data_IF_787438521172
#
_entry.id   IF_787438521172
#
_cell.length_a   1.000
_cell.length_b   1.000
_cell.length_c   1.000
_cell.angle_alpha   90.00
_cell.angle_beta   90.00
_cell.angle_gamma   90.00
#
_symmetry.space_group_name_H-M   'P 1'
#
loop_
_entity.id
_entity.type
_entity.pdbx_description
1 polymer ?
#
# COMPACT_ATOMS: atom_id res chain seq x y z
N UNK A 1 -66.73 -3.19 -20.87
CA UNK A 1 -66.02 -3.18 -19.74
C UNK A 1 -64.86 -3.72 -19.81
N UNK A 2 -63.45 -2.68 -20.26
CA UNK A 2 -62.21 -2.96 -19.88
C UNK A 2 -61.63 -2.50 -18.90
N UNK A 3 -61.31 -3.60 -17.81
CA UNK A 3 -60.03 -3.38 -16.60
C UNK A 3 -58.94 -3.32 -16.71
N UNK A 4 -58.23 -2.03 -16.97
CA UNK A 4 -56.61 -2.03 -17.05
C UNK A 4 -56.22 -2.10 -15.53
N UNK A 5 -55.53 -3.40 -16.03
CA UNK A 5 -54.49 -3.39 -14.39
C UNK A 5 -53.15 -2.76 -14.45
N UNK A 6 -53.28 -2.04 -13.79
CA UNK A 6 -51.74 -0.82 -13.54
C UNK A 6 -50.99 -1.91 -12.68
N UNK A 7 -50.12 -2.63 -12.90
CA UNK A 7 -48.99 -3.34 -12.76
C UNK A 7 -47.85 -1.95 -12.21
N UNK A 8 -48.05 -1.16 -10.56
CA UNK A 8 -46.73 -1.04 -10.60
C UNK A 8 -45.41 -1.08 -10.40
N UNK A 9 -44.68 -1.10 -10.88
CA UNK A 9 -43.48 -1.40 -10.64
C UNK A 9 -42.71 -0.71 -9.86
N UNK A 10 -42.67 -1.75 -8.46
CA UNK A 10 -41.66 -1.23 -7.43
C UNK A 10 -40.53 -0.95 -7.59
N UNK A 11 -39.96 0.24 -8.13
CA UNK A 11 -38.61 -0.10 -8.19
C UNK A 11 -38.00 -0.06 -6.48
N UNK A 12 -37.66 -1.05 -6.23
CA UNK A 12 -36.13 -1.30 -5.00
C UNK A 12 -35.03 -0.46 -5.80
N UNK A 13 -34.53 0.59 -4.87
CA UNK A 13 -33.22 1.58 -5.29
C UNK A 13 -33.05 0.70 -4.10
N UNK A 14 -32.09 -0.15 -4.56
CA UNK A 14 -30.93 -0.58 -3.43
C UNK A 14 -30.24 0.69 -3.63
N UNK A 15 -30.02 1.05 -2.56
CA UNK A 15 -29.07 1.78 -1.65
C UNK A 15 -27.63 1.45 -2.06
N UNK A 16 -26.83 1.87 -2.83
CA UNK A 16 -25.56 1.63 -3.04
C UNK A 16 -24.80 2.64 -1.85
N UNK A 17 -24.68 1.78 -0.45
CA UNK A 17 -23.70 1.99 0.60
C UNK A 17 -22.30 2.48 -0.34
N UNK A 18 -22.47 3.76 0.01
CA UNK A 18 -21.13 4.10 -0.47
C UNK A 18 -20.25 3.85 0.89
N UNK A 19 -18.92 3.36 0.28
CA UNK A 19 -17.78 2.92 1.00
C UNK A 19 -17.08 4.20 1.08
N UNK A 20 -17.10 3.59 2.86
CA UNK A 20 -15.97 4.81 3.08
C UNK A 20 -14.58 5.15 3.01
N UNK A 21 -14.07 6.05 2.92
CA UNK A 21 -12.05 5.92 2.59
C UNK A 21 -11.26 6.61 2.83
N UNK A 22 -10.81 6.35 3.71
CA UNK A 22 -9.77 7.93 3.84
C UNK A 22 -8.87 7.27 2.98
N UNK A 23 -8.00 8.30 1.67
CA UNK A 23 -7.31 8.02 0.89
C UNK A 23 -6.15 9.31 0.61
N UNK A 24 -5.04 8.70 0.99
CA UNK A 24 -4.12 9.67 1.55
C UNK A 24 -2.44 9.44 0.80
N UNK A 25 -1.58 10.55 0.42
CA UNK A 25 -0.21 10.22 -0.12
C UNK A 25 0.64 10.01 1.71
N UNK A 26 1.86 9.46 1.60
CA UNK A 26 2.69 9.23 2.37
C UNK A 26 3.94 9.41 1.54
N UNK A 27 4.21 10.48 1.59
CA UNK A 27 5.86 10.51 1.02
C UNK A 27 7.07 9.66 1.20
N UNK A 28 7.96 9.17 0.30
CA UNK A 28 9.06 8.30 1.16
C UNK A 28 9.63 9.32 2.42
N UNK A 29 10.24 8.33 3.06
CA UNK A 29 10.78 8.58 4.69
C UNK A 29 12.03 7.97 4.02
N UNK A 30 12.28 6.57 3.86
CA UNK A 30 13.65 6.03 3.54
C UNK A 30 13.84 5.10 2.78
N UNK A 31 14.55 4.01 2.06
CA UNK A 31 14.98 3.54 1.08
C UNK A 31 16.35 2.79 1.47
N UNK A 32 16.68 1.96 2.18
CA UNK A 32 17.42 0.88 2.89
C UNK A 32 17.16 -1.16 3.16
N UNK A 33 18.31 -1.51 3.32
CA UNK A 33 17.99 -2.82 3.46
C UNK A 33 17.74 -2.80 5.16
N UNK A 34 16.54 -2.23 5.94
CA UNK A 34 15.83 -2.61 7.36
C UNK A 34 14.29 -3.36 7.08
N UNK A 35 14.45 -3.98 7.58
CA UNK A 35 12.98 -5.05 7.92
C UNK A 35 12.67 -5.34 9.57
N UNK A 36 12.30 -4.49 10.30
CA UNK A 36 12.16 -4.56 11.76
C UNK A 36 10.77 -5.56 12.14
N UNK A 37 9.97 -5.87 11.51
CA UNK A 37 8.99 -6.90 11.17
C UNK A 37 9.74 -8.74 10.92
N UNK A 38 10.39 -8.51 10.32
CA UNK A 38 10.49 -10.06 9.48
C UNK A 38 11.64 -10.60 10.71
N UNK A 39 12.71 -9.54 10.28
CA UNK A 39 14.44 -9.44 10.19
C UNK A 39 14.58 -8.65 11.45
N UNK A 40 13.90 -8.61 12.54
CA UNK A 40 14.36 -7.42 13.88
C UNK A 40 15.53 -7.56 14.28
N UNK A 41 16.12 -6.36 14.18
CA UNK A 41 17.91 -6.36 14.84
C UNK A 41 18.68 -6.87 13.14
N UNK A 42 18.51 -7.29 12.52
CA UNK A 42 19.39 -7.81 11.17
C UNK A 42 19.50 -6.53 10.87
N UNK A 43 20.74 -5.81 10.68
CA UNK A 43 21.51 -4.76 9.75
C UNK A 43 22.66 -5.51 9.02
N UNK A 44 22.53 -5.49 7.84
CA UNK A 44 21.25 -5.05 6.43
C UNK A 44 20.77 -6.09 6.58
N UNK A 45 19.00 -5.88 6.70
CA UNK A 45 18.38 -7.15 6.15
C UNK A 45 18.62 -8.05 4.72
N UNK A 46 17.43 -9.29 4.02
CA UNK A 46 17.98 -9.62 3.15
C UNK A 46 17.52 -8.98 1.94
N UNK A 47 16.55 -7.83 1.95
CA UNK A 47 16.52 -6.88 0.54
C UNK A 47 16.25 -5.49 0.77
N UNK A 48 16.28 -4.51 -0.27
CA UNK A 48 15.76 -3.09 -0.20
C UNK A 48 14.20 -3.30 0.15
N UNK A 49 14.08 -2.12 1.15
CA UNK A 49 12.88 -2.27 1.64
C UNK A 49 12.33 -0.14 1.15
N UNK A 50 11.25 0.37 0.58
CA UNK A 50 10.87 1.60 0.80
C UNK A 50 10.39 1.49 1.57
N UNK A 51 9.98 2.53 2.52
CA UNK A 51 9.76 2.79 3.81
C UNK A 51 9.09 4.25 3.83
N UNK A 52 7.64 4.93 4.19
CA UNK A 52 6.33 5.73 4.37
C UNK A 52 6.39 5.43 5.86
N UNK A 53 5.66 6.92 6.18
CA UNK A 53 5.13 6.75 7.81
C UNK A 53 6.09 7.87 8.64
N UNK A 54 5.79 7.20 9.63
CA UNK A 54 6.64 8.07 10.82
C UNK A 54 7.78 7.48 10.72
N UNK A 55 8.93 9.21 11.42
CA UNK A 55 10.34 8.78 11.73
C UNK A 55 10.92 7.85 12.81
N UNK A 56 10.14 7.21 13.45
CA UNK A 56 10.26 6.31 14.38
C UNK A 56 10.62 5.02 14.30
N UNK A 57 10.62 4.46 12.39
CA UNK A 57 11.28 3.30 11.80
C UNK A 57 12.90 2.80 12.31
N UNK A 58 12.94 2.02 12.65
CA UNK A 58 14.39 1.42 13.23
C UNK A 58 14.54 -0.07 12.86
N UNK A 59 15.41 -0.45 13.06
CA UNK A 59 16.01 -1.74 12.96
C UNK A 59 15.47 -2.58 13.50
N UNK A 60 14.43 -2.50 14.78
CA UNK A 60 14.13 -2.98 15.87
C UNK A 60 12.92 -1.98 16.20
N UNK A 61 11.64 -2.83 16.23
CA UNK A 61 10.61 -1.86 16.45
C UNK A 61 9.85 -2.48 17.43
N UNK A 62 10.19 -2.56 18.74
CA UNK A 62 9.29 -3.36 20.11
C UNK A 62 7.78 -3.21 19.77
N UNK A 63 6.95 -3.90 19.88
CA UNK A 63 5.48 -3.56 20.12
C UNK A 63 5.29 -2.50 21.20
N UNK A 64 5.88 -3.22 22.27
CA UNK A 64 5.42 -2.30 23.68
C UNK A 64 5.71 -0.77 23.50
N UNK A 65 6.32 -0.14 22.56
CA UNK A 65 6.79 1.06 22.08
C UNK A 65 5.90 1.74 21.35
N UNK A 66 4.80 2.95 21.53
CA UNK A 66 3.71 3.53 20.61
C UNK A 66 4.17 4.13 19.93
N UNK A 67 4.56 4.15 18.49
CA UNK A 67 5.31 4.88 17.73
C UNK A 67 4.36 6.28 17.11
N UNK A 68 3.21 6.22 17.62
CA UNK A 68 2.90 7.39 17.40
C UNK A 68 2.62 8.18 18.58
N UNK A 69 3.40 8.14 19.57
CA UNK A 69 4.12 8.93 20.77
C UNK A 69 5.44 9.09 20.65
N UNK A 70 5.97 8.36 19.78
CA UNK A 70 7.64 8.47 19.73
C UNK A 70 8.22 9.12 18.29
N UNK A 71 7.38 9.15 17.59
CA UNK A 71 7.91 9.58 16.21
C UNK A 71 7.54 11.29 16.64
N UNK A 72 8.14 11.98 15.59
CA UNK A 72 8.44 13.25 15.76
C UNK A 72 7.41 14.16 14.19
N UNK A 73 7.85 13.11 13.38
CA UNK A 73 7.28 13.76 11.91
C UNK A 73 6.80 12.20 11.40
N UNK A 74 5.80 12.94 10.36
CA UNK A 74 5.51 11.62 9.15
C UNK A 74 5.07 12.39 8.01
N UNK A 75 5.71 11.68 7.04
CA UNK A 75 5.26 11.57 5.64
C UNK A 75 3.96 11.75 5.00
N UNK A 76 2.84 10.65 5.69
CA UNK A 76 1.86 11.62 5.53
C UNK A 76 1.00 12.73 5.78
N UNK A 77 -0.61 12.66 4.44
CA UNK A 77 -0.42 14.13 4.79
C UNK A 77 -1.86 14.20 5.95
N UNK A 78 -2.21 12.85 6.63
CA UNK A 78 -3.21 12.75 7.78
C UNK A 78 -1.65 13.00 9.23
N UNK A 79 -1.37 14.37 9.86
CA UNK A 79 -0.60 14.71 10.22
C UNK A 79 -0.90 13.76 12.03
N UNK A 80 -1.30 13.35 12.21
CA UNK A 80 -1.55 12.69 13.29
C UNK A 80 -1.25 10.51 12.87
N UNK A 81 -0.69 10.31 11.66
CA UNK A 81 -0.32 8.89 10.79
C UNK A 81 1.31 9.03 11.10
N UNK A 82 1.45 8.25 12.60
CA UNK A 82 3.11 7.97 12.51
C UNK A 82 3.05 6.38 11.61
N UNK A 83 2.39 6.11 11.39
CA UNK A 83 2.47 4.73 11.11
C UNK A 83 3.45 3.95 10.29
N UNK A 84 4.09 2.82 10.15
CA UNK A 84 5.18 2.57 9.06
C UNK A 84 4.58 1.58 8.17
N UNK A 85 4.41 1.72 6.84
CA UNK A 85 4.39 1.11 5.87
C UNK A 85 5.40 1.20 5.27
N UNK A 86 5.48 -0.09 4.64
CA UNK A 86 7.00 -0.54 3.45
C UNK A 86 6.65 -1.74 2.98
N UNK A 87 7.43 -1.66 1.41
CA UNK A 87 7.05 -2.64 0.48
C UNK A 87 8.79 -2.98 0.57
N UNK A 88 8.94 -3.88 -0.61
CA UNK A 88 9.92 -4.24 -1.73
C UNK A 88 10.15 -3.47 -2.28
N UNK A 89 11.60 -3.00 -2.80
CA UNK A 89 11.79 -2.42 -4.05
C UNK A 89 12.11 -2.69 -5.35
N UNK A 90 11.46 -2.26 -6.66
CA UNK A 90 11.28 -2.88 -7.61
C UNK A 90 12.51 -2.26 -8.14
N UNK A 91 13.67 -3.02 -9.17
CA UNK A 91 14.57 -2.72 -10.38
C UNK A 91 14.42 -3.43 -11.74
N UNK A 92 15.04 -2.80 -12.48
CA UNK A 92 14.79 -2.65 -13.86
C UNK A 92 16.08 -3.81 -13.79
N UNK A 93 15.99 -4.46 -15.14
CA UNK A 93 17.45 -5.15 -15.09
C UNK A 93 17.92 -5.03 -16.48
N UNK A 94 18.61 -4.30 -17.54
CA UNK A 94 19.10 -4.09 -18.47
C UNK A 94 19.78 -5.06 -19.28
N UNK A 95 19.53 -4.81 -20.29
CA UNK A 95 20.29 -6.21 -21.40
C UNK A 95 21.81 -6.48 -21.09
N UNK A 96 22.19 -5.64 -20.42
CA UNK A 96 23.85 -6.13 -20.31
C UNK A 96 23.73 -6.32 -18.68
N UNK A 97 23.14 -6.69 -18.08
CA UNK A 97 22.95 -7.46 -16.95
C UNK A 97 22.72 -6.45 -15.51
N UNK A 98 23.07 -5.19 -15.97
CA UNK A 98 22.90 -4.51 -14.51
C UNK A 98 22.10 -3.68 -14.25
N UNK A 99 21.51 -3.44 -13.06
CA UNK A 99 20.36 -3.39 -12.23
C UNK A 99 19.89 -1.87 -11.58
N UNK A 100 18.99 -1.27 -12.11
CA UNK A 100 18.91 -0.12 -11.30
C UNK A 100 17.45 0.10 -10.85
N UNK A 101 17.17 1.11 -9.19
CA UNK A 101 16.18 0.85 -8.69
C UNK A 101 15.07 1.88 -9.56
N UNK A 102 13.79 1.17 -9.79
CA UNK A 102 12.86 1.86 -9.96
C UNK A 102 12.48 3.29 -9.39
N UNK A 103 12.13 4.28 -9.51
CA UNK A 103 11.57 4.98 -8.55
C UNK A 103 9.93 5.05 -8.45
N UNK A 104 9.32 5.75 -7.43
CA UNK A 104 8.30 5.92 -7.61
C UNK A 104 7.50 7.42 -8.05
N UNK A 105 6.48 7.37 -8.53
CA UNK A 105 5.54 8.18 -8.67
C UNK A 105 4.67 9.06 -7.77
N UNK A 106 4.06 10.07 -7.72
CA UNK A 106 2.62 10.32 -6.97
C UNK A 106 1.66 9.64 -7.83
N UNK A 107 0.44 9.23 -7.22
CA UNK A 107 -0.68 8.92 -7.40
C UNK A 107 -1.30 10.13 -8.04
N UNK A 108 -2.56 10.37 -8.67
CA UNK A 108 -3.88 11.37 -9.15
C UNK A 108 -3.98 12.13 -7.76
N UNK A 109 -4.35 13.14 -8.56
CA UNK A 109 -4.68 14.34 -7.24
C UNK A 109 -3.33 14.45 -6.02
N UNK A 110 -2.12 13.85 -5.85
CA UNK A 110 -1.33 13.55 -5.05
C UNK A 110 -0.01 13.78 -5.30
N UNK A 111 -0.20 14.60 -6.61
CA UNK A 111 1.23 14.88 -7.42
C UNK A 111 2.06 15.76 -6.72
N UNK A 112 2.09 16.23 -5.72
CA UNK A 112 3.33 17.04 -4.97
C UNK A 112 4.15 16.10 -3.59
N UNK A 113 3.12 14.62 -4.08
CA UNK A 113 4.31 13.49 -3.26
C UNK A 113 5.71 13.36 -3.46
N UNK A 114 6.54 13.09 -2.62
CA UNK A 114 8.04 13.11 -3.46
C UNK A 114 8.21 11.41 -3.13
N UNK A 115 7.99 10.58 -4.43
CA UNK A 115 8.03 9.02 -3.96
C UNK A 115 6.83 8.77 -3.35
N UNK A 116 7.16 7.63 -2.54
CA UNK A 116 6.25 7.21 -1.63
C UNK A 116 4.97 6.35 -2.09
N UNK A 117 4.28 6.47 -1.23
CA UNK A 117 2.72 5.26 -1.80
C UNK A 117 1.44 6.13 -0.92
N UNK A 118 0.31 5.64 -1.96
CA UNK A 118 -1.05 6.29 -1.51
C UNK A 118 -1.11 5.20 -0.60
N UNK A 119 -1.75 5.57 0.63
CA UNK A 119 -2.52 4.85 1.80
C UNK A 119 -3.91 4.64 1.72
N UNK A 120 -4.27 3.99 2.00
CA UNK A 120 -5.96 3.63 2.35
C UNK A 120 -6.11 2.95 3.82
N UNK A 121 -7.33 3.39 3.94
CA UNK A 121 -8.51 2.72 5.19
C UNK A 121 -9.58 2.66 4.64
N UNK A 122 -10.17 1.29 4.37
CA UNK A 122 -11.43 0.95 3.53
C UNK A 122 -12.32 0.55 4.67
N UNK A 123 -13.30 0.69 5.33
CA UNK A 123 -14.42 0.46 5.39
C UNK A 123 -14.75 -0.76 4.36
N UNK A 124 -14.86 -2.08 5.23
CA UNK A 124 -15.35 -3.39 4.83
C UNK A 124 -16.66 -2.83 4.43
N UNK A 125 -17.18 -3.99 2.96
CA UNK A 125 -18.83 -3.30 2.35
C UNK A 125 -19.94 -4.71 3.28
N UNK A 126 -20.42 -4.04 3.66
CA UNK A 126 -21.89 -4.49 4.73
C UNK A 126 -21.71 -4.86 5.48
N UNK A 127 -20.56 -4.04 6.64
CA UNK A 127 -20.26 -4.30 7.61
C UNK A 127 -21.67 -3.54 8.46
N UNK A 128 -22.93 -4.53 9.17
CA UNK A 128 -23.67 -4.12 10.56
C UNK A 128 -22.87 -4.37 11.78
N UNK A 129 -21.79 -4.47 11.41
CA UNK A 129 -20.22 -4.35 12.74
C UNK A 129 -19.93 -3.15 12.79
N UNK A 130 -19.55 -3.04 14.07
CA UNK A 130 -18.99 -1.86 14.26
C UNK A 130 -17.36 -2.33 13.82
N UNK A 131 -16.90 -1.29 13.24
CA UNK A 131 -15.31 -1.25 12.39
C UNK A 131 -14.08 -1.09 13.89
N UNK A 132 -13.29 -1.62 14.06
CA UNK A 132 -12.57 -1.52 15.37
C UNK A 132 -11.14 -1.01 14.21
N UNK A 133 -10.44 0.06 14.54
CA UNK A 133 -9.52 0.84 14.33
C UNK A 133 -8.32 -0.38 14.90
N UNK A 134 -6.70 -0.21 14.60
CA UNK A 134 -5.81 -1.04 14.91
C UNK A 134 -5.72 -0.42 16.39
N UNK A 135 -4.41 -0.81 17.41
CA UNK A 135 -4.11 -0.31 18.86
C UNK A 135 -2.06 -0.71 18.54
N UNK A 136 -2.10 0.91 19.13
CA UNK A 136 0.01 0.55 19.68
C UNK A 136 0.40 -0.86 19.80
N UNK A 137 1.17 -1.20 19.04
CA UNK A 137 2.06 -2.44 19.11
C UNK A 137 1.50 -3.21 17.82
N UNK A 138 0.18 -3.37 17.73
CA UNK A 138 -0.41 -3.95 16.21
C UNK A 138 0.45 -3.89 15.14
N UNK A 139 0.79 -5.60 13.90
CA UNK A 139 1.49 -5.20 13.23
C UNK A 139 1.15 -5.95 12.34
N UNK A 140 1.20 -6.03 11.10
CA UNK A 140 1.26 -7.31 9.97
C UNK A 140 1.01 -7.26 8.89
N UNK A 141 1.80 -8.31 8.19
CA UNK A 141 2.33 -8.20 6.98
C UNK A 141 1.24 -9.22 5.63
N UNK A 142 1.43 -8.72 4.41
CA UNK A 142 0.57 -8.90 3.54
C UNK A 142 1.66 -9.28 2.84
N UNK A 143 0.93 -10.58 1.85
CA UNK A 143 2.39 -11.31 0.68
C UNK A 143 3.20 -11.97 1.58
N UNK A 144 4.21 -12.85 1.02
CA UNK A 144 5.05 -13.64 0.89
C UNK A 144 6.49 -13.55 0.05
N UNK A 145 7.62 -13.30 0.56
CA UNK A 145 8.64 -12.33 -0.12
C UNK A 145 9.41 -13.46 -1.23
N UNK A 146 9.37 -14.92 -0.31
CA UNK A 146 9.46 -15.99 -1.46
C UNK A 146 8.62 -16.77 -2.41
N UNK A 147 7.28 -15.99 -2.48
CA UNK A 147 6.42 -16.92 -3.72
C UNK A 147 7.07 -16.25 -4.85
N UNK A 148 6.88 -17.19 -5.74
CA UNK A 148 7.30 -17.17 -7.53
C UNK A 148 5.71 -17.76 -7.66
N UNK A 149 4.92 -17.97 -7.07
CA UNK A 149 3.85 -18.63 -7.98
C UNK A 149 2.46 -18.22 -7.78
N UNK A 150 1.01 -18.71 -8.69
CA UNK A 150 0.03 -17.86 -8.05
C UNK A 150 -0.89 -18.68 -6.69
N UNK A 151 -1.39 -17.50 -5.99
CA UNK A 151 -1.98 -17.95 -4.66
C UNK A 151 -3.64 -17.94 -4.82
N UNK A 152 -3.94 -18.56 -4.15
CA UNK A 152 -5.10 -18.65 -4.45
C UNK A 152 -6.08 -17.20 -3.56
N UNK A 153 -6.86 -16.60 -4.38
CA UNK A 153 -7.22 -14.94 -4.24
C UNK A 153 -5.73 -14.20 -4.58
N UNK A 154 -6.55 -13.00 -4.54
CA UNK A 154 -4.95 -11.50 -4.77
C UNK A 154 -4.86 -11.20 -3.44
N UNK A 155 -3.50 -10.70 -2.91
CA UNK A 155 -2.82 -10.04 -2.19
C UNK A 155 -2.36 -9.36 -2.85
N UNK A 156 -2.05 -8.89 -3.80
CA UNK A 156 -1.15 -8.14 -5.26
C UNK A 156 -2.22 -7.93 -6.48
N UNK A 157 -2.45 -6.75 -7.19
CA UNK A 157 -2.62 -6.52 -8.33
C UNK A 157 -1.65 -5.71 -8.83
N UNK A 158 -1.70 -5.66 -9.83
CA UNK A 158 -0.76 -5.10 -11.01
C UNK A 158 -1.52 -4.46 -12.10
N UNK A 159 -1.16 -3.07 -12.59
CA UNK A 159 -2.20 -2.43 -13.78
C UNK A 159 -0.46 -1.87 -14.45
N UNK A 160 -0.72 -1.91 -16.01
CA UNK A 160 0.24 -1.58 -16.47
C UNK A 160 -0.32 -0.19 -17.14
N UNK A 161 0.49 0.88 -17.15
CA UNK A 161 -0.41 2.19 -18.04
C UNK A 161 0.56 2.42 -19.16
N UNK A 162 -0.14 2.55 -20.49
CA UNK A 162 0.53 2.68 -21.64
C UNK A 162 1.51 3.97 -21.66
N UNK A 163 0.78 5.15 -21.05
CA UNK A 163 1.47 6.39 -20.92
C UNK A 163 1.27 6.91 -19.60
N UNK A 164 2.23 8.33 -19.66
CA UNK A 164 1.98 8.53 -18.51
C UNK A 164 0.57 10.46 -18.97
N UNK A 165 -0.44 9.85 -18.67
CA UNK A 165 -1.18 11.60 -18.76
C UNK A 165 -2.26 11.54 -17.83
N UNK A 166 -2.79 12.44 -17.34
CA UNK A 166 -3.46 12.89 -16.48
C UNK A 166 -4.68 12.49 -16.47
N UNK A 167 -5.36 11.60 -17.62
CA UNK A 167 -6.52 10.92 -17.95
C UNK A 167 -5.93 9.46 -17.71
N UNK A 168 -5.12 8.74 -17.53
CA UNK A 168 -4.87 7.76 -17.78
C UNK A 168 -5.27 7.17 -16.45
N UNK A 169 -4.88 8.41 -15.24
CA UNK A 169 -5.36 7.36 -13.96
C UNK A 169 -7.09 7.37 -13.53
N UNK A 170 -7.58 7.97 -15.39
CA UNK A 170 -9.17 7.79 -14.95
C UNK A 170 -10.12 6.86 -15.54
N UNK A 171 -8.80 5.74 -16.55
CA UNK A 171 -9.42 5.18 -17.22
C UNK A 171 -8.91 3.52 -17.40
N UNK A 172 -8.79 2.62 -16.64
CA UNK A 172 -10.58 2.41 -16.04
C UNK A 172 -10.29 2.79 -14.85
N UNK A 173 -11.40 3.00 -13.99
CA UNK A 173 -11.07 4.04 -12.71
C UNK A 173 -9.88 3.24 -12.09
N UNK A 174 -8.72 4.64 -11.23
CA UNK A 174 -7.43 4.62 -10.89
C UNK A 174 -7.74 3.60 -9.40
N UNK A 175 -8.82 3.71 -8.23
CA UNK A 175 -9.29 2.86 -7.40
C UNK A 175 -10.04 1.50 -8.18
N UNK A 176 -9.55 0.14 -6.84
CA UNK A 176 -10.36 -0.85 -7.41
C UNK A 176 -9.44 -1.40 -8.18
N UNK A 177 -9.98 -2.65 -8.45
CA UNK A 177 -9.84 -4.17 -9.37
C UNK A 177 -10.87 -4.04 -11.13
N UNK A 178 -9.65 -4.20 -11.65
CA UNK A 178 -9.85 -3.74 -13.33
C UNK A 178 -9.99 -4.97 -13.74
N UNK A 179 -10.66 -5.24 -15.42
CA UNK A 179 -10.32 -6.53 -16.15
C UNK A 179 -8.51 -6.56 -16.42
N UNK A 180 -8.19 -5.30 -16.93
CA UNK A 180 -6.75 -4.92 -16.99
C UNK A 180 -5.65 -5.57 -16.19
N UNK A 181 -6.27 -5.46 -14.32
CA UNK A 181 -5.17 -5.96 -13.51
C UNK A 181 -4.66 -7.57 -13.74
N UNK A 182 -3.72 -7.66 -13.35
CA UNK A 182 -3.07 -8.81 -13.19
C UNK A 182 -2.38 -9.63 -11.98
N UNK A 183 -2.16 -10.33 -11.24
CA UNK A 183 -1.85 -11.07 -9.96
C UNK A 183 -0.31 -10.92 -10.23
N UNK A 184 0.88 -10.89 -11.65
CA UNK A 184 1.50 -11.13 -12.11
C UNK A 184 2.17 -9.78 -12.28
N UNK A 185 3.76 -9.59 -12.60
CA UNK A 185 4.37 -8.43 -12.93
C UNK A 185 3.75 -8.37 -14.51
N UNK A 186 3.68 -7.44 -15.39
CA UNK A 186 3.05 -7.03 -16.62
C UNK A 186 4.24 -7.35 -17.35
N UNK A 187 3.71 -8.06 -18.51
CA UNK A 187 4.68 -8.45 -19.59
C UNK A 187 4.93 -7.52 -20.56
N UNK A 188 3.69 -6.46 -20.65
CA UNK A 188 3.78 -5.20 -21.90
C UNK A 188 5.07 -4.39 -21.24
N UNK A 189 5.45 -3.92 -22.50
CA UNK A 189 5.90 -2.47 -21.97
C UNK A 189 4.84 -1.16 -21.22
N UNK A 190 5.04 -1.20 -19.95
CA UNK A 190 4.30 0.22 -19.27
C UNK A 190 4.40 1.48 -19.37
N UNK A 191 4.86 2.13 -20.63
CA UNK A 191 5.55 3.53 -20.53
C UNK A 191 5.22 4.35 -19.57
N UNK A 192 3.71 4.05 -18.90
CA UNK A 192 3.37 5.27 -18.32
C UNK A 192 3.29 5.21 -16.89
N UNK A 193 4.37 4.20 -16.08
CA UNK A 193 4.19 3.24 -15.04
C UNK A 193 3.41 1.84 -14.82
N UNK A 194 3.67 1.31 -13.46
CA UNK A 194 3.02 -0.09 -13.15
C UNK A 194 2.56 0.44 -12.29
N UNK A 195 1.46 0.26 -11.10
CA UNK A 195 0.81 0.36 -9.99
C UNK A 195 1.48 -0.97 -9.80
N UNK A 196 0.71 -1.11 -8.18
CA UNK A 196 1.03 -1.99 -7.62
C UNK A 196 -0.13 -1.64 -6.28
N UNK A 197 -0.81 -2.76 -6.27
CA UNK A 197 -1.72 -2.61 -4.85
C UNK A 197 -2.16 -3.89 -4.35
N UNK A 198 -1.76 -3.31 -3.03
CA UNK A 198 -1.13 -4.31 -1.88
C UNK A 198 -2.40 -4.58 -0.81
N UNK A 199 -3.07 -5.63 -0.55
CA UNK A 199 -4.65 -6.11 0.39
C UNK A 199 -4.22 -6.33 1.59
N UNK A 200 -4.61 -5.63 2.51
CA UNK A 200 -4.37 -6.28 3.84
C UNK A 200 -5.44 -6.95 4.05
N UNK A 201 -5.35 -7.85 5.42
CA UNK A 201 -6.73 -8.50 5.91
C UNK A 201 -7.29 -7.74 6.55
N UNK A 202 -9.01 -8.16 6.65
CA UNK A 202 -10.04 -7.46 7.22
C UNK A 202 -10.43 -7.73 8.42
N UNK A 203 -10.50 -8.99 8.60
CA UNK A 203 -10.48 -9.81 10.20
C UNK A 203 -9.22 -9.64 11.10
N UNK A 204 -9.79 -9.69 12.53
CA UNK A 204 -9.03 -9.61 13.55
C UNK A 204 -9.50 -10.46 14.57
N UNK A 205 -8.49 -11.54 15.24
CA UNK A 205 -9.11 -12.52 16.18
C UNK A 205 -9.25 -11.72 17.18
N UNK A 206 -9.00 -10.44 17.66
CA UNK A 206 -9.58 -9.94 19.02
C UNK A 206 -8.70 -9.83 19.66
N UNK A 207 -7.83 -10.48 19.59
CA UNK A 207 -6.37 -10.86 20.85
C UNK A 207 -5.10 -10.35 20.62
N UNK A 208 -4.20 -11.17 19.85
CA UNK A 208 -3.33 -10.84 19.56
C UNK A 208 -2.80 -9.41 18.82
N UNK A 209 -2.25 -9.11 19.27
CA UNK A 209 -1.60 -7.82 18.23
C UNK A 209 -0.14 -7.89 17.03
N UNK A 210 -0.30 -8.86 17.27
CA UNK A 210 1.06 -9.53 16.38
C UNK A 210 0.87 -11.36 16.89
N UNK A 211 1.72 -11.90 15.97
CA UNK A 211 2.32 -13.77 15.61
C UNK A 211 3.35 -13.54 15.51
N UNK A 212 4.31 -15.09 15.58
CA UNK A 212 5.46 -15.53 15.00
C UNK A 212 5.21 -15.35 13.45
N UNK A 213 4.36 -15.43 12.71
CA UNK A 213 4.48 -15.24 11.82
C UNK A 213 3.96 -13.82 10.56
N UNK A 214 3.90 -12.71 11.56
CA UNK A 214 2.75 -11.45 11.90
C UNK A 214 1.54 -11.78 10.63
N UNK A 215 0.93 -13.13 10.44
CA UNK A 215 -0.37 -13.26 10.09
C UNK A 215 -1.42 -14.23 10.16
N UNK A 216 -0.70 -14.68 11.44
CA UNK A 216 -2.01 -15.61 11.90
C UNK A 216 -3.14 -15.05 12.60
N UNK A 217 -2.40 -13.79 13.50
CA UNK A 217 -3.74 -12.79 14.21
C UNK A 217 -4.96 -12.17 13.35
N UNK A 218 -4.25 -12.11 11.97
CA UNK A 218 -5.64 -11.66 10.99
C UNK A 218 -5.70 -12.76 9.98
N UNK A 219 -7.37 -12.34 9.05
CA UNK A 219 -7.55 -13.27 8.03
C UNK A 219 -8.18 -12.56 6.89
N UNK A 220 -8.25 -13.02 5.92
CA UNK A 220 -9.15 -12.24 4.48
C UNK A 220 -10.33 -12.94 5.02
N UNK A 221 -11.92 -12.46 4.73
CA UNK A 221 -12.77 -13.38 4.62
C UNK A 221 -12.70 -13.61 3.47
N UNK A 222 -14.00 -14.80 3.21
CA UNK A 222 -14.20 -14.90 1.78
C UNK A 222 -15.20 -14.10 1.24
N UNK A 223 -14.96 -13.71 0.12
CA UNK A 223 -15.34 -12.44 -0.77
C UNK A 223 -16.84 -12.37 -0.61
N UNK A 224 -17.56 -11.39 0.21
CA UNK A 224 -18.45 -10.77 0.43
C UNK A 224 -19.40 -11.79 1.61
N UNK A 225 -18.14 -12.49 2.46
CA UNK A 225 -18.81 -13.09 3.28
C UNK A 225 -18.60 -12.26 5.02
N UNK A 226 -18.79 -12.61 6.10
CA UNK A 226 -18.26 -12.14 6.84
C UNK A 226 -17.16 -12.13 8.41
N UNK A 227 -16.33 -11.80 8.95
CA UNK A 227 -15.40 -12.56 9.16
C UNK A 227 -15.75 -13.97 9.97
N UNK A 228 -14.64 -14.58 9.32
CA UNK A 228 -14.66 -15.86 10.56
C UNK A 228 -14.18 -16.15 11.67
N UNK A 229 -15.10 -17.06 12.31
CA UNK A 229 -15.66 -17.07 13.89
C UNK A 229 -14.05 -17.20 14.77
N UNK A 230 -13.08 -17.59 14.38
CA UNK A 230 -11.53 -16.96 14.21
C UNK A 230 -10.72 -16.09 14.19
N UNK A 231 -11.74 -14.89 13.64
CA UNK A 231 -11.33 -13.75 13.67
C UNK A 231 -12.76 -13.02 13.51
N UNK A 232 -13.30 -12.84 14.63
CA UNK A 232 -14.79 -12.39 14.87
C UNK A 232 -14.67 -10.65 14.58
N UNK A 233 -13.27 -10.13 15.06
CA UNK A 233 -13.35 -8.63 14.93
C UNK A 233 -13.17 -7.53 13.13
N UNK A 234 -13.38 -7.20 12.99
CA UNK A 234 -13.87 -6.42 11.88
C UNK A 234 -12.95 -5.24 11.94
N UNK A 235 -12.01 -5.18 11.16
CA UNK A 235 -10.43 -3.84 11.19
C UNK A 235 -10.78 -3.31 9.71
N UNK A 236 -10.37 -2.00 9.63
CA UNK A 236 -10.60 -1.31 8.39
C UNK A 236 -9.34 -2.13 7.00
N UNK A 237 -9.94 -2.20 5.76
CA UNK A 237 -8.75 -3.17 5.12
C UNK A 237 -7.86 -1.95 4.95
N UNK A 238 -6.55 -1.83 5.38
CA UNK A 238 -5.43 -1.11 5.00
C UNK A 238 -4.96 -1.53 3.57
N UNK A 239 -4.78 -0.50 2.79
CA UNK A 239 -4.54 -1.09 1.20
C UNK A 239 -3.19 0.06 0.61
N UNK A 240 -2.27 -0.45 0.72
CA UNK A 240 -0.91 -0.04 -0.21
C UNK A 240 -1.44 0.23 -1.38
N UNK A 241 -1.22 1.35 -2.12
CA UNK A 241 -0.66 1.75 -3.59
C UNK A 241 0.52 2.64 -3.68
N UNK A 242 1.51 1.32 -4.81
CA UNK A 242 2.58 2.04 -5.42
C UNK A 242 2.58 2.03 -6.72
N UNK A 243 3.20 3.29 -6.85
CA UNK A 243 3.15 3.68 -8.43
C UNK A 243 4.46 3.74 -9.09
N UNK A 244 5.17 2.78 -9.84
CA UNK A 244 6.93 2.67 -10.30
C UNK A 244 6.63 3.51 -11.41
N UNK A 245 7.53 4.20 -11.79
CA UNK A 245 8.36 5.15 -13.00
C UNK A 245 9.15 4.14 -13.75
N UNK A 246 8.61 3.28 -14.31
CA UNK A 246 8.78 2.49 -15.64
C UNK A 246 8.90 3.49 -17.17
N UNK A 247 8.31 5.00 -16.92
CA UNK A 247 8.82 5.93 -18.64
C UNK A 247 10.53 6.34 -18.51
N UNK A 248 11.22 6.14 -17.55
CA UNK A 248 12.57 6.38 -17.47
C UNK A 248 13.17 5.06 -18.39
N UNK A 249 12.99 3.86 -18.70
CA UNK A 249 13.50 2.90 -18.85
C UNK A 249 12.90 2.14 -20.31
N UNK A 250 13.79 3.04 -21.34
CA UNK A 250 13.21 2.98 -22.78
C UNK A 250 13.38 1.41 -23.08
N UNK A 251 12.88 1.05 -24.35
CA UNK A 251 12.82 0.03 -24.73
C UNK A 251 14.36 -0.55 -25.20
N UNK A 252 14.93 0.03 -25.70
CA UNK A 252 16.21 -0.36 -25.74
C UNK A 252 17.13 -0.75 -24.49
N UNK A 253 16.84 -0.38 -23.59
CA UNK A 253 17.46 -0.90 -22.29
C UNK A 253 16.98 -2.21 -22.27
N UNK A 254 15.91 -2.42 -22.54
CA UNK A 254 14.89 -3.81 -22.49
C UNK A 254 15.64 -5.30 -23.13
N UNK A 255 15.77 -6.37 -22.71
CA UNK A 255 16.34 -7.79 -23.11
C UNK A 255 15.66 -7.83 -24.62
N UNK A 256 16.17 -8.64 -25.26
CA UNK A 256 16.25 -8.13 -26.54
C UNK A 256 15.43 -9.46 -27.11
N UNK A 257 15.06 -10.40 -26.39
CA UNK A 257 13.82 -11.24 -26.62
C UNK A 257 12.52 -10.69 -25.45
N UNK A 258 12.74 -9.46 -26.08
CA UNK A 258 11.16 -8.83 -25.30
C UNK A 258 10.43 -9.43 -23.68
N UNK A 259 11.41 -9.72 -23.45
CA UNK A 259 11.14 -10.38 -21.58
C UNK A 259 10.53 -8.97 -20.80
N UNK A 260 10.17 -8.82 -19.75
CA UNK A 260 10.13 -8.05 -19.19
C UNK A 260 10.87 -8.04 -18.56
N UNK A 261 11.96 -7.13 -17.68
CA UNK A 261 12.94 -6.72 -17.44
C UNK A 261 12.72 -6.56 -15.82
N UNK A 262 11.79 -6.18 -15.23
CA UNK A 262 11.66 -5.97 -13.53
C UNK A 262 11.95 -6.66 -13.33
N UNK A 263 12.23 -6.61 -11.94
CA UNK A 263 12.68 -7.74 -10.77
C UNK A 263 12.30 -6.98 -9.32
N UNK A 264 12.12 -7.61 -8.20
CA UNK A 264 11.88 -6.89 -6.92
C UNK A 264 13.28 -7.28 -6.20
N UNK A 265 13.10 -6.53 -5.51
CA UNK A 265 14.84 -6.29 -4.39
C UNK A 265 15.36 -7.88 -3.83
N UNK A 266 14.39 -8.83 -3.22
CA UNK A 266 14.35 -10.13 -3.21
C UNK A 266 14.32 -11.01 -4.06
N UNK A 267 14.48 -10.55 -5.48
CA UNK A 267 15.26 -11.48 -6.17
C UNK A 267 13.55 -11.91 -7.20
N UNK A 268 12.79 -11.69 -6.99
CA UNK A 268 11.23 -11.66 -7.78
C UNK A 268 11.01 -11.33 -8.89
N UNK A 269 11.03 -12.11 -9.81
CA UNK A 269 10.95 -11.48 -11.36
C UNK A 269 9.70 -11.49 -11.88
N UNK A 270 8.93 -12.25 -10.81
CA UNK A 270 7.48 -13.03 -11.40
C UNK A 270 6.21 -11.73 -10.74
N UNK A 271 6.50 -11.20 -9.35
CA UNK A 271 5.36 -10.29 -8.88
C UNK A 271 4.67 -11.04 -7.48
N UNK A 272 5.01 -12.37 -7.69
CA UNK A 272 4.49 -13.02 -6.98
C UNK A 272 4.75 -12.89 -5.55
N UNK A 273 5.74 -12.56 -5.28
CA UNK A 273 6.92 -12.17 -3.74
C UNK A 273 6.38 -10.63 -3.54
N UNK A 274 5.41 -10.51 -4.13
CA UNK A 274 5.65 -8.79 -3.69
C UNK A 274 4.72 -9.01 -2.27
N UNK A 275 5.67 -8.04 -1.53
CA UNK A 275 4.56 -8.34 0.16
C UNK A 275 4.68 -6.64 0.62
N UNK A 276 3.73 -6.66 1.40
CA UNK A 276 3.53 -5.23 2.16
C UNK A 276 3.53 -5.36 3.85
N UNK A 277 4.47 -4.36 4.59
CA UNK A 277 4.09 -4.73 5.87
C UNK A 277 3.77 -3.65 6.62
N UNK A 278 3.23 -3.55 7.50
CA UNK A 278 2.25 -2.70 8.55
C UNK A 278 2.73 -2.79 9.88
N UNK A 279 2.76 -1.73 10.60
CA UNK A 279 2.52 -0.75 12.25
C UNK A 279 2.20 -0.26 12.05
N UNK A 280 1.22 0.48 13.19
CA UNK A 280 0.43 0.99 13.60
C UNK A 280 0.81 1.97 14.30
N UNK A 281 0.70 3.44 14.33
CA UNK A 281 1.15 4.41 15.14
C UNK A 281 0.17 5.75 14.33
N UNK A 282 -1.09 5.42 14.53
CA UNK A 282 -2.04 6.43 14.57
C UNK A 282 -2.03 7.26 15.95
N UNK A 283 -1.67 8.40 16.18
CA UNK A 283 -1.78 9.14 17.38
C UNK A 283 -3.12 9.12 17.95
N UNK A 284 -3.73 9.00 19.57
CA UNK A 284 -4.62 8.52 19.93
C UNK A 284 -5.73 8.24 19.11
N UNK A 285 -6.86 8.33 19.50
CA UNK A 285 -8.20 7.47 19.41
C UNK A 285 -8.65 7.97 17.80
N UNK A 286 -7.75 9.27 16.78
CA UNK A 286 -8.38 10.00 15.84
C UNK A 286 -8.91 9.10 14.37
N UNK A 287 -8.52 7.58 14.50
CA UNK A 287 -8.75 6.80 13.57
C UNK A 287 -10.13 5.97 13.66
N UNK A 288 -10.31 5.63 15.14
CA UNK A 288 -11.25 5.05 15.75
C UNK A 288 -12.25 5.68 15.63
N UNK A 289 -12.42 7.41 15.87
CA UNK A 289 -13.84 8.47 15.82
C UNK A 289 -13.49 8.64 13.83
N UNK A 290 -12.92 8.58 13.41
CA UNK A 290 -13.08 8.77 11.84
C UNK A 290 -13.88 7.46 10.98
N UNK A 291 -13.68 5.81 11.78
CA UNK A 291 -14.09 4.99 11.39
C UNK A 291 -15.71 4.47 11.73
N UNK A 292 -15.64 5.37 12.98
CA UNK A 292 -17.39 5.52 13.80
C UNK A 292 -18.15 6.50 13.29
N UNK A 293 -17.38 7.35 12.97
CA UNK A 293 -18.30 8.71 12.34
C UNK A 293 -18.17 8.29 10.16
N UNK A 294 -17.83 6.97 9.96
CA UNK A 294 -17.97 6.76 8.89
C UNK A 294 -17.39 8.16 7.89
N UNK A 295 -15.93 8.58 7.93
CA UNK A 295 -15.46 9.55 7.67
C UNK A 295 -15.11 9.07 5.86
N UNK A 296 -15.52 9.63 5.06
CA UNK A 296 -14.74 9.19 3.67
C UNK A 296 -13.88 10.77 2.98
N UNK A 297 -13.26 10.65 3.35
CA UNK A 297 -12.23 11.60 2.37
C UNK A 297 -11.08 10.95 1.72
N UNK A 298 -11.67 11.39 0.28
CA UNK A 298 -11.26 10.64 -1.04
C UNK A 298 -9.57 11.44 -1.58
N UNK A 299 -9.90 12.48 -0.90
CA UNK A 299 -8.35 13.46 -1.38
C UNK A 299 -7.57 14.00 -0.07
N UNK A 300 -7.36 13.47 0.49
CA UNK A 300 -6.20 14.39 1.28
C UNK A 300 -5.47 15.25 0.67
N UNK A 301 -5.98 15.99 -0.34
CA UNK A 301 -5.45 16.73 -0.85
C UNK A 301 -4.83 18.19 -0.68
N UNK A 302 -4.13 19.00 -0.78
CA UNK A 302 -3.08 19.96 0.06
C UNK A 302 -3.59 21.13 -0.12
N UNK A 303 -4.26 21.51 -1.19
CA UNK A 303 -4.69 23.06 -1.78
C UNK A 303 -6.67 23.49 -2.45
N UNK A 304 -6.93 24.17 -0.99
CA UNK A 304 -6.54 24.65 0.03
C UNK A 304 -7.00 23.65 1.44
N UNK A 305 -5.79 23.70 2.03
CA UNK A 305 -6.01 22.67 3.58
C UNK A 305 -7.06 23.03 3.95
N UNK A 306 -7.94 22.23 3.82
CA UNK A 306 -9.67 22.41 4.79
C UNK A 306 -8.92 21.63 6.00
N UNK A 307 -9.30 22.60 7.08
CA UNK A 307 -8.98 21.97 8.41
C UNK A 307 -10.38 22.04 9.53
N UNK A 308 -10.48 20.74 10.06
CA UNK A 308 -10.34 19.45 9.58
C UNK A 308 -11.00 19.16 8.22
N UNK A 309 -10.71 18.00 7.30
CA UNK A 309 -10.82 17.34 6.00
C UNK A 309 -12.34 17.73 6.24
N UNK A 310 -13.14 18.09 4.79
CA UNK A 310 -14.59 18.35 4.75
C UNK A 310 -14.66 16.76 5.20
N UNK A 311 -16.10 16.47 5.83
CA UNK A 311 -16.83 15.13 6.58
C UNK A 311 -15.97 14.60 7.39
N UNK A 312 -14.55 14.83 8.04
CA UNK A 312 -13.97 14.16 8.98
C UNK A 312 -13.15 15.17 9.67
N UNK A 313 -14.11 15.95 10.57
CA UNK A 313 -13.75 16.98 12.08
C UNK A 313 -13.06 15.58 13.14
N UNK A 314 -12.97 14.43 12.83
CA UNK A 314 -11.67 13.52 13.85
C UNK A 314 -10.20 13.87 13.38
N UNK A 315 -9.86 13.92 11.93
CA UNK A 315 -8.37 14.06 11.71
C UNK A 315 -8.07 15.23 11.29
N UNK A 316 -6.60 15.39 11.04
CA UNK A 316 -5.72 16.54 10.93
C UNK A 316 -4.88 16.37 9.67
N UNK A 317 -4.91 17.62 8.88
CA UNK A 317 -3.92 16.85 7.50
C UNK A 317 -3.47 17.56 7.76
N UNK A 318 -1.57 18.01 7.04
CA UNK A 318 -0.75 18.95 7.21
C UNK A 318 -0.48 18.54 5.19
N UNK A 319 -0.01 19.80 5.11
CA UNK A 319 0.71 19.91 3.79
C UNK A 319 1.54 19.07 2.97
N UNK A 320 1.40 18.38 1.56
CA UNK A 320 2.67 17.49 1.27
C UNK A 320 4.06 18.14 1.15
N UNK A 321 4.01 19.68 1.09
CA UNK A 321 5.66 20.49 1.08
C UNK A 321 5.82 19.97 2.78
N UNK A 322 4.99 19.92 4.14
CA UNK A 322 5.13 19.67 5.07
C UNK A 322 5.71 18.19 5.61
N UNK A 323 4.89 17.25 4.99
CA UNK A 323 4.79 16.10 4.80
C UNK A 323 6.16 15.02 4.23
N UNK A 324 6.76 16.14 2.87
CA UNK A 324 8.20 15.72 2.31
C UNK A 324 9.34 16.65 3.06
N UNK A 325 9.15 17.21 3.76
CA UNK A 325 10.44 17.60 4.90
C UNK A 325 10.84 16.06 5.81
N UNK A 326 9.75 15.25 6.37
CA UNK A 326 9.86 14.59 7.37
C UNK A 326 11.03 13.58 6.28
N UNK A 327 12.03 13.23 6.74
CA UNK A 327 12.58 11.97 6.26
C UNK A 327 13.70 11.65 7.52
N UNK A 328 14.25 10.45 6.68
CA UNK A 328 15.53 9.63 7.66
C UNK A 328 16.10 9.16 6.96
N UNK A 329 17.86 9.30 7.62
CA UNK A 329 18.87 8.44 7.06
C UNK A 329 18.66 7.37 6.86
N UNK A 330 19.57 6.97 6.27
CA UNK A 330 20.12 5.23 6.28
C UNK A 330 20.75 4.79 6.65
N UNK A 331 20.33 3.68 7.64
CA UNK A 331 20.98 3.03 8.95
C UNK A 331 21.64 1.84 8.35
N UNK A 332 21.15 1.40 7.25
CA UNK A 332 21.92 0.15 6.09
C UNK A 332 22.06 0.97 4.76
N UNK A 333 23.53 1.57 4.60
CA UNK A 333 23.55 2.82 3.31
C UNK A 333 23.93 2.00 2.14
N UNK A 334 22.65 2.29 1.19
CA UNK A 334 22.95 1.55 0.06
C UNK A 334 22.68 2.60 -1.46
N UNK A 335 23.47 2.33 -2.08
CA UNK A 335 23.27 2.83 -3.84
C UNK A 335 21.98 3.43 -3.90
N UNK A 336 21.47 4.30 -4.20
CA UNK A 336 19.95 4.55 -4.87
C UNK A 336 19.99 4.80 -5.80
N UNK A 337 20.82 5.62 -7.00
CA UNK A 337 20.56 6.25 -8.05
C UNK A 337 21.92 5.90 -9.01
N UNK A 338 22.78 4.77 -8.58
CA UNK A 338 23.21 4.43 -9.82
C UNK A 338 23.10 2.75 -10.00
N UNK A 339 23.82 2.38 -11.23
CA UNK A 339 23.14 0.79 -11.54
C UNK A 339 24.05 -0.14 -10.89
N UNK A 340 23.56 -0.97 -10.94
CA UNK A 340 24.26 -1.43 -10.12
C UNK A 340 24.88 -3.07 -10.72
N UNK A 341 25.75 -3.84 -10.59
CA UNK A 341 25.92 -4.83 -11.23
C UNK A 341 25.36 -6.32 -10.73
N UNK A 342 24.67 -6.10 -9.35
CA UNK A 342 23.92 -7.20 -9.32
C UNK A 342 22.89 -6.20 -8.01
N UNK A 343 21.59 -7.17 -7.83
CA UNK A 343 21.06 -6.46 -6.72
C UNK A 343 21.28 -6.62 -5.43
N UNK A 344 21.08 -5.67 -4.51
CA UNK A 344 21.59 -5.15 -3.10
C UNK A 344 21.56 -6.35 -2.60
N UNK A 345 22.58 -6.54 -1.80
CA UNK A 345 22.77 -7.80 -0.55
C UNK A 345 23.30 -9.18 -2.01
N UNK A 346 23.67 -9.05 -3.01
CA UNK A 346 23.74 -10.01 -3.81
C UNK A 346 22.26 -10.84 -4.17
N UNK A 347 21.33 -10.53 -3.90
CA UNK A 347 20.29 -11.26 -3.85
C UNK A 347 19.63 -12.08 -5.17
N UNK A 348 20.11 -13.12 -5.32
CA UNK A 348 19.97 -14.08 -6.45
C UNK A 348 18.42 -13.64 -7.40
N UNK A 349 18.41 -13.88 -8.32
CA UNK A 349 16.84 -13.96 -9.36
C UNK A 349 16.51 -15.51 -9.13
N UNK A 350 15.12 -15.99 -8.62
CA UNK A 350 14.35 -16.91 -8.85
C UNK A 350 13.55 -16.77 -9.43
N UNK A 351 12.77 -18.25 -9.89
CA UNK A 351 11.61 -17.98 -10.66
C UNK A 351 10.81 -19.22 -9.94
N UNK A 352 11.18 -19.97 -8.88
CA UNK A 352 10.86 -20.82 -8.51
C UNK A 352 11.24 -21.32 -6.81
#
# INVERSE_FOLDING_TARGET
>A
MLWSSLIALVLVARNAEAIHTLRFACSQLVTERLDPLVNPGKNPSPHMHQIVGGNAFNTTMDPSNDIGETATCTTCTFSEDFSNYWTAVLYFRARNGTFKRVPQIANQNLAQAEGGMTVYYISPDNTTSPITAFRPGFRMLAGTAENRKPESGFVNLYRCYDSYDENMFFKPNPMGIAATDTTELPKSFCGGGIRVNTFFPTCWNGVDLDTPDHKSHVAYPDRGAPCPATHPVEIPQVFIETIWDTEKFDKSLWPEDGSQPFVFSQGDPTGYGHHADYVFGWKGDGLQKAMDARCDVYDASPEPLIFPPEGCPHLKTQSQKVANQCSQRQVAVEPLDEWLDALPGNMPITYS
#
